data_IF_970700734841
#
_entry.id   IF_970700734841
#
_cell.length_a   1.000
_cell.length_b   1.000
_cell.length_c   1.000
_cell.angle_alpha   90.00
_cell.angle_beta   90.00
_cell.angle_gamma   90.00
#
_symmetry.space_group_name_H-M   'P 1'
#
loop_
_entity.id
_entity.type
_entity.pdbx_description
1 polymer ?
#
# COMPACT_ATOMS: atom_id res chain seq x y z
N UNK A 1 17.22 -25.68 16.23
CA UNK A 1 16.42 -24.08 16.73
C UNK A 1 16.85 -23.37 18.00
N UNK A 2 17.32 -21.83 17.91
CA UNK A 2 18.00 -21.18 18.77
C UNK A 2 17.56 -21.17 20.10
N UNK A 3 17.25 -21.59 21.44
CA UNK A 3 16.69 -21.75 22.55
C UNK A 3 17.03 -20.13 23.42
N UNK A 4 15.88 -19.39 23.16
CA UNK A 4 15.83 -18.02 24.01
C UNK A 4 15.36 -18.71 25.87
N UNK A 5 16.78 -18.21 25.91
CA UNK A 5 16.47 -18.47 27.74
C UNK A 5 16.61 -16.79 28.34
N UNK A 6 16.24 -16.88 30.00
CA UNK A 6 16.67 -15.46 30.41
C UNK A 6 17.82 -16.13 31.85
N UNK A 7 18.55 -14.94 31.53
CA UNK A 7 19.57 -15.03 32.27
C UNK A 7 20.01 -15.04 33.67
N UNK A 8 20.06 -15.82 35.22
CA UNK A 8 19.56 -15.98 36.01
C UNK A 8 19.49 -14.60 37.03
N UNK A 9 21.01 -14.19 37.00
CA UNK A 9 21.77 -13.07 36.87
C UNK A 9 20.77 -11.65 37.17
N UNK A 10 20.39 -11.72 35.44
CA UNK A 10 20.18 -10.25 34.98
C UNK A 10 18.73 -10.06 34.56
N UNK A 11 18.19 -11.21 34.32
CA UNK A 11 17.16 -11.40 33.33
C UNK A 11 16.79 -11.03 32.12
N UNK A 12 18.13 -10.67 31.55
CA UNK A 12 18.20 -10.42 30.09
C UNK A 12 17.76 -12.04 28.99
N UNK A 13 17.51 -11.77 28.28
CA UNK A 13 17.13 -12.99 27.20
C UNK A 13 18.02 -13.08 26.20
N UNK A 14 19.03 -14.67 26.51
CA UNK A 14 20.10 -14.67 25.64
C UNK A 14 19.68 -15.58 24.62
N UNK A 15 19.94 -15.57 23.36
CA UNK A 15 19.59 -16.61 22.12
C UNK A 15 20.75 -17.74 22.39
N UNK A 16 20.58 -19.03 22.96
CA UNK A 16 21.55 -20.16 23.01
C UNK A 16 21.60 -21.08 21.75
N UNK A 17 22.03 -22.02 21.45
CA UNK A 17 22.61 -22.63 20.07
C UNK A 17 22.17 -23.99 20.57
N UNK A 18 21.64 -24.80 20.06
CA UNK A 18 20.89 -25.86 20.74
C UNK A 18 22.51 -26.94 20.98
N UNK A 19 23.42 -26.88 20.69
CA UNK A 19 24.35 -27.83 21.27
C UNK A 19 25.11 -27.50 22.22
N UNK A 20 24.36 -26.10 22.88
CA UNK A 20 24.82 -25.64 24.09
C UNK A 20 23.99 -26.15 25.63
N UNK A 21 22.96 -26.54 24.91
CA UNK A 21 21.41 -26.55 26.42
C UNK A 21 22.58 -28.23 26.21
N UNK A 22 22.52 -28.10 28.46
CA UNK A 22 22.56 -28.81 29.38
C UNK A 22 24.34 -28.48 29.33
N UNK A 23 24.91 -27.77 28.81
CA UNK A 23 26.68 -26.97 29.16
C UNK A 23 26.17 -25.91 29.82
N UNK A 24 27.38 -25.47 31.05
CA UNK A 24 27.65 -24.17 31.48
C UNK A 24 28.19 -23.25 30.77
N UNK A 25 27.10 -22.15 30.49
CA UNK A 25 27.43 -21.07 30.02
C UNK A 25 27.57 -19.99 30.65
N UNK A 26 27.97 -18.88 29.72
CA UNK A 26 28.72 -17.62 30.77
C UNK A 26 27.62 -16.81 30.00
N UNK A 27 26.77 -15.45 31.17
CA UNK A 27 26.08 -14.64 30.57
C UNK A 27 26.95 -13.28 30.25
N UNK A 28 27.04 -12.86 28.64
CA UNK A 28 28.10 -11.63 28.27
C UNK A 28 27.70 -10.48 29.08
N UNK A 29 26.61 -10.30 29.12
CA UNK A 29 25.85 -8.80 30.08
C UNK A 29 26.58 -9.28 31.86
N UNK A 30 26.62 -9.95 32.26
CA UNK A 30 26.71 -9.69 34.03
C UNK A 30 27.71 -10.91 34.11
N UNK A 31 28.14 -11.48 33.27
CA UNK A 31 29.51 -12.62 33.51
C UNK A 31 29.00 -13.95 34.13
N UNK A 32 27.73 -14.20 34.92
CA UNK A 32 27.10 -14.97 35.74
C UNK A 32 27.10 -16.36 34.67
N UNK A 33 28.06 -17.65 35.47
CA UNK A 33 27.79 -18.48 34.54
C UNK A 33 26.68 -19.30 35.13
N UNK A 34 25.90 -20.17 34.52
CA UNK A 34 24.95 -20.92 34.63
C UNK A 34 24.58 -22.10 33.68
N UNK A 35 23.72 -23.06 33.71
CA UNK A 35 23.31 -24.45 32.81
C UNK A 35 22.18 -24.07 31.94
N UNK A 36 22.24 -24.18 30.87
CA UNK A 36 20.67 -23.68 30.02
C UNK A 36 20.24 -25.39 30.43
N UNK A 37 19.01 -25.18 30.18
CA UNK A 37 17.98 -26.06 30.59
C UNK A 37 17.43 -27.07 29.77
N UNK A 38 17.47 -28.31 29.72
CA UNK A 38 16.72 -29.40 29.08
C UNK A 38 15.61 -29.02 28.41
N UNK A 39 15.52 -28.51 27.40
CA UNK A 39 13.77 -28.30 26.56
C UNK A 39 12.64 -29.59 26.37
N UNK A 40 11.73 -30.09 27.97
CA UNK A 40 10.74 -30.40 27.71
C UNK A 40 9.80 -30.18 27.16
N UNK A 41 8.78 -30.45 25.93
CA UNK A 41 7.73 -29.97 25.46
C UNK A 41 6.30 -30.37 26.01
N UNK A 42 5.67 -29.14 26.87
CA UNK A 42 4.07 -29.46 27.12
C UNK A 42 3.61 -28.16 27.09
N UNK A 43 2.78 -27.08 26.36
CA UNK A 43 1.30 -27.44 26.65
C UNK A 43 0.69 -26.20 27.33
N UNK A 44 0.19 -25.53 26.45
CA UNK A 44 -1.03 -24.94 26.77
C UNK A 44 -0.76 -23.73 28.16
N UNK A 45 -1.66 -22.76 28.00
CA UNK A 45 -2.15 -21.69 28.99
C UNK A 45 -1.96 -20.63 29.28
N UNK A 46 -1.95 -19.44 28.61
CA UNK A 46 -1.32 -18.04 29.21
C UNK A 46 -2.50 -17.89 30.01
N UNK A 47 -2.68 -17.80 31.45
CA UNK A 47 -3.67 -17.17 32.38
C UNK A 47 -2.97 -15.91 32.88
N UNK A 48 -3.74 -14.68 32.67
CA UNK A 48 -3.57 -13.03 32.50
C UNK A 48 -3.22 -12.75 34.58
N UNK A 49 -2.55 -12.54 35.10
CA UNK A 49 -2.16 -12.03 36.16
C UNK A 49 -1.93 -10.31 35.98
N UNK A 50 -2.53 -10.17 36.72
CA UNK A 50 -2.51 -8.23 36.86
C UNK A 50 -2.05 -8.33 38.16
N UNK A 51 -0.87 -6.93 37.57
CA UNK A 51 0.21 -6.33 38.60
C UNK A 51 -0.44 -4.88 38.62
N UNK A 52 -0.39 -4.38 40.27
CA UNK A 52 -0.36 -3.23 40.57
C UNK A 52 0.79 -2.55 40.66
N UNK A 53 0.40 -0.95 40.15
CA UNK A 53 1.59 0.19 40.09
C UNK A 53 2.89 0.15 41.55
N UNK A 54 4.30 0.19 41.34
CA UNK A 54 4.92 -0.04 42.49
C UNK A 54 5.01 1.97 41.94
N UNK A 55 5.40 2.65 43.68
CA UNK A 55 5.77 4.10 43.45
C UNK A 55 6.66 4.43 42.85
N UNK A 56 7.08 6.04 42.67
CA UNK A 56 7.68 6.85 42.50
C UNK A 56 9.16 6.74 43.45
N UNK A 57 10.28 6.78 43.22
CA UNK A 57 11.71 6.88 43.77
C UNK A 57 11.55 8.43 43.69
N UNK A 58 11.34 9.16 44.87
CA UNK A 58 12.21 10.39 44.92
C UNK A 58 13.59 10.25 45.03
N UNK A 59 14.43 11.39 43.94
CA UNK A 59 15.71 11.50 44.04
C UNK A 59 15.52 12.43 45.11
N UNK A 60 16.52 12.58 46.49
CA UNK A 60 16.95 13.75 47.01
C UNK A 60 18.83 13.75 46.37
N UNK A 61 19.14 15.04 46.47
CA UNK A 61 20.30 15.64 45.88
C UNK A 61 21.70 15.36 47.46
N UNK A 62 22.93 15.63 46.84
CA UNK A 62 23.76 15.76 47.81
C UNK A 62 24.77 14.39 48.02
N UNK A 63 26.35 14.10 47.18
CA UNK A 63 27.05 13.90 47.76
C UNK A 63 28.19 14.32 46.99
N UNK A 64 28.96 15.68 47.99
CA UNK A 64 30.24 16.59 47.06
C UNK A 64 31.62 15.43 47.72
N UNK A 65 32.52 15.07 46.90
CA UNK A 65 33.53 15.04 47.13
C UNK A 65 34.83 15.49 46.73
N UNK A 66 34.97 16.21 47.84
CA UNK A 66 36.60 16.26 47.86
C UNK A 66 37.49 16.33 46.98
N UNK A 67 38.13 17.47 46.30
CA UNK A 67 39.69 17.36 46.10
C UNK A 67 39.84 18.88 45.76
N UNK A 68 39.77 19.71 46.74
CA UNK A 68 40.56 20.83 46.92
C UNK A 68 42.00 21.31 47.76
N UNK A 69 43.12 20.55 47.43
CA UNK A 69 43.97 21.12 47.54
C UNK A 69 45.43 20.98 46.45
N UNK A 70 46.23 22.32 47.07
CA UNK A 70 47.55 22.32 46.13
C UNK A 70 47.94 22.81 44.52
N UNK A 71 47.42 23.83 44.11
CA UNK A 71 49.25 24.52 44.12
C UNK A 71 48.33 25.80 43.57
N UNK A 72 48.77 26.73 44.28
CA UNK A 72 48.91 28.34 44.05
C UNK A 72 50.43 28.89 43.73
N UNK A 73 50.46 28.94 41.90
CA UNK A 73 51.54 29.44 41.50
C UNK A 73 51.15 30.12 40.35
N UNK A 74 51.05 32.03 40.44
CA UNK A 74 51.76 32.72 39.00
C UNK A 74 51.38 32.65 37.55
N UNK A 75 49.70 33.77 38.46
CA UNK A 75 49.92 34.64 36.88
C UNK A 75 50.19 34.42 35.30
N UNK A 76 49.46 33.92 34.68
CA UNK A 76 50.31 34.93 33.16
C UNK A 76 48.38 34.47 32.41
N UNK A 77 47.68 35.63 32.36
CA UNK A 77 46.52 35.14 31.42
C UNK A 77 46.98 35.03 30.08
N UNK A 78 46.35 34.17 29.70
CA UNK A 78 46.26 34.16 28.24
C UNK A 78 45.54 34.77 27.21
N UNK A 79 45.89 36.10 26.45
CA UNK A 79 45.40 36.29 25.81
C UNK A 79 44.19 36.06 24.90
N UNK A 80 42.78 36.24 24.74
CA UNK A 80 41.93 35.41 23.84
C UNK A 80 42.53 35.20 22.43
N UNK A 81 42.40 34.16 22.20
CA UNK A 81 42.31 34.21 20.64
C UNK A 81 41.77 34.76 19.75
N UNK A 82 42.42 35.29 18.45
CA UNK A 82 41.60 36.84 18.22
C UNK A 82 40.70 35.64 17.03
N UNK A 83 39.10 36.67 17.26
CA UNK A 83 38.06 36.12 16.76
C UNK A 83 38.14 36.01 15.89
N UNK A 84 38.36 34.71 15.30
CA UNK A 84 37.83 34.28 13.69
C UNK A 84 36.27 34.66 13.65
N UNK A 85 36.07 34.87 13.03
CA UNK A 85 34.74 35.47 12.33
C UNK A 85 34.22 33.96 11.49
N UNK A 86 34.38 32.69 12.17
CA UNK A 86 33.68 32.04 11.38
C UNK A 86 32.44 32.33 10.69
N UNK A 87 32.33 32.48 9.50
CA UNK A 87 31.02 33.03 9.00
C UNK A 87 30.65 31.36 8.61
N UNK A 88 29.35 31.59 9.65
CA UNK A 88 28.47 30.46 9.94
C UNK A 88 28.04 30.51 8.51
N UNK A 89 28.05 29.74 7.70
CA UNK A 89 27.44 29.08 6.35
C UNK A 89 26.04 28.76 7.62
N UNK A 90 24.94 29.86 6.73
CA UNK A 90 23.74 28.90 7.31
C UNK A 90 23.22 27.54 6.06
N UNK A 91 23.93 26.67 6.34
CA UNK A 91 23.30 25.60 5.46
C UNK A 91 21.63 25.35 5.85
N UNK A 92 20.93 26.22 4.48
CA UNK A 92 19.50 26.12 4.17
C UNK A 92 19.84 24.55 3.88
N UNK A 93 18.65 23.42 4.00
CA UNK A 93 19.17 22.28 3.34
C UNK A 93 18.25 22.72 1.54
N UNK A 94 19.97 22.42 1.05
CA UNK A 94 19.56 22.35 -0.66
C UNK A 94 18.82 21.12 -1.09
N UNK A 95 17.36 20.94 -0.37
CA UNK A 95 16.59 19.66 -1.15
C UNK A 95 15.60 20.05 -2.22
N UNK A 96 15.26 21.29 -2.25
CA UNK A 96 13.53 21.73 -3.05
C UNK A 96 14.06 22.75 -4.42
N UNK A 97 15.04 23.41 -4.52
CA UNK A 97 15.65 24.02 -5.50
C UNK A 97 16.59 23.89 -6.18
N UNK A 98 16.83 22.33 -6.39
CA UNK A 98 17.59 21.67 -7.89
C UNK A 98 16.97 20.79 -8.56
N UNK A 99 15.74 20.38 -8.44
CA UNK A 99 15.03 19.83 -9.55
C UNK A 99 14.47 20.88 -10.76
N UNK A 100 15.16 20.41 -12.13
CA UNK A 100 14.17 20.71 -12.51
C UNK A 100 13.21 21.21 -12.95
N UNK A 101 12.46 22.22 -13.53
CA UNK A 101 10.70 22.64 -13.10
C UNK A 101 10.00 21.44 -13.84
N UNK A 102 10.50 21.31 -15.26
CA UNK A 102 9.84 20.00 -16.01
C UNK A 102 9.45 18.74 -15.81
N UNK A 103 10.63 18.57 -14.25
CA UNK A 103 9.97 16.88 -13.91
C UNK A 103 8.97 17.18 -13.16
N UNK A 104 8.75 18.56 -12.51
CA UNK A 104 7.89 18.25 -10.83
C UNK A 104 6.50 18.16 -11.70
N UNK A 105 6.44 18.59 -13.29
CA UNK A 105 5.01 18.38 -13.70
C UNK A 105 4.68 17.20 -14.09
N UNK A 106 5.73 16.41 -14.59
CA UNK A 106 5.84 14.92 -15.48
C UNK A 106 4.42 13.95 -15.10
N UNK A 107 4.50 14.38 -13.88
CA UNK A 107 3.12 13.41 -12.91
C UNK A 107 1.93 13.44 -14.30
N UNK A 108 1.59 14.78 -14.83
CA UNK A 108 0.48 15.03 -15.49
C UNK A 108 0.32 13.88 -16.61
N UNK A 109 1.42 13.20 -17.44
CA UNK A 109 1.74 12.72 -18.32
C UNK A 109 0.62 11.45 -18.44
N UNK A 110 0.44 11.13 -16.60
CA UNK A 110 -0.53 9.99 -16.22
C UNK A 110 -1.84 10.25 -16.85
N UNK A 111 -2.26 11.66 -16.52
CA UNK A 111 -3.39 11.72 -17.22
C UNK A 111 -3.65 11.51 -18.72
N UNK A 112 -3.12 11.03 -19.43
CA UNK A 112 -2.82 10.57 -20.89
C UNK A 112 -3.66 9.05 -20.36
N UNK A 113 -2.83 8.27 -19.91
CA UNK A 113 -3.73 6.77 -19.27
C UNK A 113 -4.78 6.68 -18.98
N UNK A 114 -5.88 7.60 -19.52
CA UNK A 114 -7.24 8.14 -19.25
C UNK A 114 -7.99 7.70 -20.63
N UNK A 115 -7.23 8.24 -21.50
CA UNK A 115 -7.32 8.27 -22.76
C UNK A 115 -8.24 7.34 -23.59
N UNK A 116 -7.64 5.25 -23.02
CA UNK A 116 -8.47 4.58 -23.67
C UNK A 116 -9.31 4.01 -22.85
N UNK A 117 -9.61 4.37 -21.57
CA UNK A 117 -10.91 4.94 -20.68
C UNK A 117 -11.65 5.83 -21.09
N UNK A 118 -11.47 6.87 -21.59
CA UNK A 118 -12.56 7.63 -22.16
C UNK A 118 -12.88 7.46 -23.53
N UNK A 119 -11.76 6.72 -24.50
CA UNK A 119 -12.71 6.14 -25.58
C UNK A 119 -13.25 5.03 -25.77
N UNK A 120 -13.02 4.36 -24.78
CA UNK A 120 -14.04 2.78 -24.14
C UNK A 120 -15.27 3.27 -23.75
N UNK A 121 -15.15 4.32 -22.82
CA UNK A 121 -16.63 4.89 -22.25
C UNK A 121 -18.07 5.61 -22.99
N UNK A 122 -17.10 6.45 -23.90
CA UNK A 122 -17.88 7.02 -24.77
C UNK A 122 -18.49 6.39 -26.14
N UNK A 123 -17.26 5.12 -26.08
CA UNK A 123 -18.05 4.60 -27.75
C UNK A 123 -19.10 3.61 -27.17
N UNK A 124 -20.32 3.78 -27.24
CA UNK A 124 -21.26 2.77 -27.17
C UNK A 124 -20.20 1.74 -27.47
N UNK A 125 -19.55 0.57 -27.19
CA UNK A 125 -19.14 -0.81 -27.91
C UNK A 125 -20.49 -1.46 -27.59
N UNK A 126 -21.43 -1.69 -28.56
CA UNK A 126 -22.67 -2.78 -29.03
C UNK A 126 -22.32 -4.15 -28.48
N UNK A 127 -20.81 -4.09 -27.91
CA UNK A 127 -20.22 -5.40 -28.17
C UNK A 127 -20.43 -6.30 -27.24
N UNK A 128 -20.54 -5.80 -25.92
CA UNK A 128 -20.96 -6.84 -24.55
C UNK A 128 -22.45 -6.64 -24.42
N UNK A 129 -23.29 -6.15 -25.01
CA UNK A 129 -25.25 -5.95 -24.98
C UNK A 129 -25.50 -7.23 -25.54
N UNK A 130 -24.54 -8.10 -26.13
CA UNK A 130 -25.43 -9.37 -26.28
C UNK A 130 -24.14 -10.49 -26.21
N UNK A 131 -23.87 -10.92 -25.44
CA UNK A 131 -22.49 -12.02 -25.24
C UNK A 131 -23.11 -13.53 -25.92
N UNK A 132 -24.70 -13.41 -26.20
CA UNK A 132 -25.51 -14.48 -26.77
C UNK A 132 -25.57 -14.22 -28.14
N UNK A 133 -25.77 -13.29 -28.73
CA UNK A 133 -25.76 -12.71 -30.28
C UNK A 133 -23.94 -12.94 -30.48
N UNK A 134 -22.93 -12.62 -30.17
CA UNK A 134 -21.61 -12.88 -30.03
C UNK A 134 -21.47 -14.43 -30.24
N UNK A 135 -21.78 -15.16 -29.57
CA UNK A 135 -21.74 -16.59 -29.45
C UNK A 135 -22.50 -17.47 -30.60
N UNK A 136 -23.75 -17.10 -31.21
CA UNK A 136 -24.59 -17.39 -32.34
C UNK A 136 -23.73 -16.91 -33.64
N UNK A 137 -23.99 -15.44 -33.38
CA UNK A 137 -22.78 -15.46 -34.42
C UNK A 137 -21.21 -16.06 -34.87
N UNK A 138 -20.35 -16.48 -33.62
CA UNK A 138 -19.41 -17.49 -33.90
C UNK A 138 -19.60 -19.19 -33.97
N UNK A 139 -20.86 -19.26 -33.57
CA UNK A 139 -21.23 -20.43 -34.20
C UNK A 139 -21.33 -20.64 -35.41
N UNK A 140 -22.75 -19.76 -36.17
CA UNK A 140 -22.96 -19.38 -37.40
C UNK A 140 -21.60 -19.35 -38.42
N UNK A 141 -20.98 -18.90 -38.25
CA UNK A 141 -19.11 -18.54 -39.03
C UNK A 141 -18.62 -19.98 -38.97
N UNK A 142 -18.94 -21.03 -37.99
CA UNK A 142 -17.95 -21.92 -38.01
C UNK A 142 -18.05 -23.38 -39.12
N UNK A 143 -17.76 -23.73 -39.04
CA UNK A 143 -17.45 -25.13 -39.88
C UNK A 143 -18.82 -26.46 -39.42
N UNK A 144 -19.53 -26.93 -40.36
CA UNK A 144 -20.60 -27.68 -39.62
C UNK A 144 -20.16 -28.38 -38.71
N UNK A 145 -19.30 -29.16 -38.64
CA UNK A 145 -18.40 -30.43 -37.42
C UNK A 145 -18.48 -29.34 -36.27
N UNK A 146 -18.02 -28.48 -36.86
CA UNK A 146 -17.42 -27.51 -34.91
C UNK A 146 -19.12 -26.48 -34.55
N UNK A 147 -20.14 -26.35 -35.95
CA UNK A 147 -21.46 -26.25 -35.49
C UNK A 147 -22.11 -27.36 -34.52
N UNK A 148 -21.77 -28.44 -34.68
CA UNK A 148 -22.44 -29.37 -34.43
C UNK A 148 -22.10 -29.66 -32.85
N UNK A 149 -20.80 -29.52 -33.04
CA UNK A 149 -19.90 -30.11 -31.37
C UNK A 149 -20.27 -29.09 -30.52
N UNK A 150 -20.52 -27.82 -30.96
CA UNK A 150 -20.70 -26.48 -30.07
C UNK A 150 -21.76 -26.31 -29.83
N UNK A 151 -22.68 -26.99 -30.26
CA UNK A 151 -24.43 -26.90 -30.39
C UNK A 151 -24.78 -28.27 -29.03
N UNK A 152 -23.57 -29.25 -29.39
CA UNK A 152 -24.18 -30.79 -27.75
C UNK A 152 -23.52 -29.89 -26.80
N UNK A 153 -22.43 -29.26 -26.70
CA UNK A 153 -21.56 -28.61 -25.71
C UNK A 153 -22.65 -27.48 -25.00
N UNK A 154 -23.62 -26.76 -25.50
CA UNK A 154 -24.48 -25.77 -25.17
C UNK A 154 -25.45 -26.33 -24.72
N UNK A 155 -26.08 -27.38 -25.41
CA UNK A 155 -27.29 -28.28 -24.20
C UNK A 155 -26.59 -28.63 -23.47
N UNK A 156 -25.42 -29.44 -23.26
CA UNK A 156 -24.92 -30.27 -22.27
C UNK A 156 -25.07 -29.11 -20.80
N UNK A 157 -24.45 -28.05 -21.14
CA UNK A 157 -24.32 -26.45 -20.13
C UNK A 157 -25.74 -26.06 -19.95
N UNK A 158 -26.70 -26.09 -20.40
CA UNK A 158 -28.08 -26.06 -20.17
C UNK A 158 -28.62 -26.96 -19.29
N UNK A 159 -28.51 -28.19 -19.34
CA UNK A 159 -28.89 -29.54 -18.59
C UNK A 159 -27.80 -29.47 -17.02
N UNK A 160 -26.89 -28.42 -17.53
CA UNK A 160 -25.97 -28.61 -16.05
C UNK A 160 -25.05 -29.63 -15.83
N UNK A 161 -24.94 -30.10 -16.93
CA UNK A 161 -23.23 -31.12 -17.31
C UNK A 161 -22.36 -29.87 -17.76
N UNK A 162 -21.22 -30.13 -17.81
CA UNK A 162 -20.03 -29.96 -18.00
C UNK A 162 -19.92 -28.45 -17.86
N UNK A 163 -18.35 -28.12 -18.14
CA UNK A 163 -18.04 -26.66 -17.56
C UNK A 163 -17.90 -25.40 -18.86
N UNK A 164 -18.22 -24.30 -18.48
CA UNK A 164 -17.81 -22.59 -19.25
C UNK A 164 -16.33 -23.07 -20.28
N UNK A 165 -15.76 -23.74 -19.64
CA UNK A 165 -14.03 -23.97 -19.86
C UNK A 165 -14.81 -25.13 -21.76
N UNK A 166 -15.56 -25.65 -21.39
CA UNK A 166 -15.85 -27.01 -22.39
C UNK A 166 -16.36 -26.23 -23.57
N UNK A 167 -17.09 -24.85 -23.86
CA UNK A 167 -18.04 -23.96 -24.74
C UNK A 167 -16.56 -23.92 -25.16
N UNK A 168 -15.76 -22.64 -24.91
CA UNK A 168 -14.94 -22.49 -25.30
C UNK A 168 -13.87 -23.18 -26.48
N UNK A 169 -13.42 -24.61 -25.33
CA UNK A 169 -12.57 -25.91 -26.13
C UNK A 169 -13.45 -26.25 -27.56
N UNK A 170 -14.54 -25.81 -27.63
CA UNK A 170 -15.33 -26.05 -28.75
C UNK A 170 -15.58 -24.78 -29.66
N UNK A 171 -15.70 -23.70 -29.65
CA UNK A 171 -15.69 -22.43 -30.27
C UNK A 171 -14.19 -22.61 -31.27
N UNK A 172 -14.46 -22.20 -32.45
CA UNK A 172 -13.42 -21.81 -33.03
C UNK A 172 -12.61 -20.62 -32.68
N UNK A 173 -11.28 -21.16 -32.76
CA UNK A 173 -10.20 -20.85 -32.35
C UNK A 173 -9.90 -20.69 -31.02
N UNK A 174 -10.81 -21.34 -30.17
CA UNK A 174 -10.84 -21.19 -28.90
C UNK A 174 -11.74 -19.56 -27.93
N UNK A 175 -12.06 -19.07 -28.85
CA UNK A 175 -12.81 -17.32 -28.44
C UNK A 175 -14.03 -17.27 -29.37
N UNK A 176 -14.76 -16.52 -28.93
CA UNK A 176 -16.04 -15.23 -29.46
C UNK A 176 -15.34 -14.31 -30.53
N UNK A 177 -16.15 -14.52 -31.51
CA UNK A 177 -15.93 -13.66 -32.51
C UNK A 177 -16.04 -11.96 -32.02
N UNK A 178 -14.74 -10.94 -32.65
CA UNK A 178 -14.27 -9.79 -31.82
C UNK A 178 -13.03 -10.00 -30.44
N UNK A 179 -13.14 -11.53 -30.28
CA UNK A 179 -12.32 -11.51 -28.93
C UNK A 179 -10.58 -11.19 -29.11
N UNK A 180 -9.57 -10.43 -28.24
CA UNK A 180 -8.74 -10.22 -29.02
C UNK A 180 -7.69 -11.58 -29.19
N UNK A 181 -7.78 -12.77 -27.53
CA UNK A 181 -6.83 -13.69 -27.26
C UNK A 181 -7.57 -14.67 -27.03
N UNK A 182 -7.00 -16.32 -27.53
CA UNK A 182 -7.86 -17.58 -27.28
C UNK A 182 -8.20 -17.40 -25.65
N UNK A 183 -9.25 -18.33 -25.13
CA UNK A 183 -9.60 -18.44 -23.64
C UNK A 183 -8.21 -19.13 -23.23
N UNK A 184 -7.39 -20.02 -23.40
CA UNK A 184 -6.19 -20.53 -23.04
C UNK A 184 -4.95 -19.74 -23.53
N UNK A 185 -4.98 -19.07 -22.63
CA UNK A 185 -3.84 -18.04 -23.26
C UNK A 185 -2.50 -17.50 -22.38
N UNK A 186 -1.73 -17.22 -22.70
CA UNK A 186 -0.38 -16.43 -21.61
C UNK A 186 0.10 -15.30 -21.90
N UNK A 187 -0.57 -14.95 -23.38
CA UNK A 187 -0.05 -13.38 -23.81
C UNK A 187 -0.96 -12.48 -22.74
N UNK A 188 -1.66 -12.38 -21.61
CA UNK A 188 -1.83 -11.05 -21.07
C UNK A 188 -0.64 -11.10 -19.81
N UNK A 189 0.18 -11.79 -19.66
CA UNK A 189 1.25 -11.95 -19.03
C UNK A 189 2.31 -10.52 -20.21
N UNK A 190 2.36 -10.92 -21.28
CA UNK A 190 3.08 -10.44 -22.06
C UNK A 190 2.69 -8.68 -22.06
N UNK A 191 1.42 -8.50 -21.76
CA UNK A 191 0.88 -7.41 -21.47
C UNK A 191 1.07 -6.71 -20.25
N UNK A 192 1.11 -7.23 -19.05
CA UNK A 192 1.68 -7.13 -17.88
C UNK A 192 3.10 -6.63 -17.52
N UNK A 193 3.65 -7.43 -18.42
CA UNK A 193 5.35 -7.61 -18.43
C UNK A 193 5.42 -5.64 -18.78
N UNK A 194 5.11 -5.23 -19.83
CA UNK A 194 4.94 -4.04 -20.63
C UNK A 194 4.24 -3.08 -19.91
N UNK A 195 3.24 -3.16 -19.16
CA UNK A 195 2.66 -2.13 -18.61
C UNK A 195 3.66 -2.20 -17.38
N UNK A 196 4.13 -3.16 -16.45
CA UNK A 196 4.80 -3.02 -15.61
C UNK A 196 6.44 -2.21 -15.86
N UNK A 197 7.37 -2.66 -17.14
CA UNK A 197 7.87 -1.63 -17.43
C UNK A 197 7.74 -0.15 -17.31
N UNK A 198 6.44 0.17 -18.37
CA UNK A 198 6.17 1.19 -18.95
C UNK A 198 6.27 1.97 -17.64
N UNK A 199 5.31 1.42 -16.72
CA UNK A 199 4.78 2.19 -15.20
C UNK A 199 6.04 2.38 -14.27
N UNK A 200 7.25 1.26 -14.62
CA UNK A 200 8.18 1.67 -13.51
C UNK A 200 9.09 2.53 -14.54
N UNK A 201 9.55 2.21 -15.43
CA UNK A 201 9.97 3.65 -16.68
C UNK A 201 9.71 5.38 -16.33
N UNK A 202 8.65 5.23 -16.15
CA UNK A 202 7.43 6.59 -15.35
C UNK A 202 7.68 6.76 -14.39
N UNK A 203 8.01 5.98 -13.33
CA UNK A 203 8.51 6.21 -11.87
C UNK A 203 9.83 6.63 -12.14
N UNK A 204 10.71 5.57 -12.54
CA UNK A 204 12.26 5.66 -12.34
C UNK A 204 12.17 7.44 -12.94
N UNK A 205 11.83 8.15 -14.14
CA UNK A 205 12.12 9.26 -14.93
C UNK A 205 11.16 10.57 -13.73
N UNK A 206 10.54 10.04 -13.09
CA UNK A 206 9.91 11.11 -11.90
C UNK A 206 10.75 11.16 -10.73
N UNK A 207 11.63 9.72 -10.35
CA UNK A 207 12.81 10.18 -9.74
C UNK A 207 13.83 10.23 -10.23
N UNK A 208 14.06 10.86 -10.93
CA UNK A 208 15.51 11.33 -11.61
C UNK A 208 16.47 11.86 -10.87
N UNK A 209 15.31 12.91 -9.54
CA UNK A 209 16.18 13.97 -8.60
C UNK A 209 16.94 13.21 -7.56
N UNK A 210 16.60 11.57 -7.56
CA UNK A 210 17.11 10.89 -6.61
C UNK A 210 16.21 10.95 -5.35
N UNK A 211 14.76 10.93 -5.54
CA UNK A 211 13.98 10.95 -4.48
C UNK A 211 13.92 9.60 -4.07
N UNK A 212 13.98 8.77 -4.96
CA UNK A 212 13.44 7.06 -4.33
C UNK A 212 14.55 6.64 -5.34
N UNK A 213 14.99 5.59 -4.58
CA UNK A 213 15.86 4.38 -5.14
C UNK A 213 14.69 3.44 -6.17
N UNK A 214 15.53 2.96 -7.21
CA UNK A 214 14.91 2.15 -7.96
C UNK A 214 14.44 0.84 -7.56
N UNK A 215 15.32 0.09 -6.50
CA UNK A 215 14.75 -1.19 -6.24
C UNK A 215 14.18 -0.89 -5.00
N UNK A 216 14.06 0.00 -4.42
CA UNK A 216 12.87 0.26 -3.27
C UNK A 216 11.42 0.42 -4.43
N UNK A 217 11.24 1.57 -5.36
CA UNK A 217 10.47 1.10 -6.17
C UNK A 217 9.93 -0.44 -7.00
N UNK A 218 10.81 -1.12 -7.59
CA UNK A 218 10.47 -2.18 -7.83
C UNK A 218 10.18 -3.21 -6.80
N UNK A 219 10.32 -3.13 -5.51
CA UNK A 219 10.47 -3.96 -4.35
C UNK A 219 8.80 -3.74 -3.49
N UNK A 220 8.64 -2.53 -3.68
CA UNK A 220 7.14 -2.42 -3.29
C UNK A 220 5.96 -2.37 -4.19
N UNK A 221 6.09 -2.40 -5.75
CA UNK A 221 5.95 -2.35 -6.52
C UNK A 221 5.37 -4.34 -6.72
N UNK A 222 6.33 -5.30 -6.16
CA UNK A 222 6.25 -6.51 -6.38
C UNK A 222 5.58 -7.09 -5.15
N UNK A 223 5.72 -6.36 -4.11
CA UNK A 223 5.05 -6.45 -2.55
C UNK A 223 3.22 -6.39 -2.80
N UNK A 224 2.85 -5.69 -3.11
CA UNK A 224 1.62 -4.84 -3.68
C UNK A 224 1.06 -6.18 -4.81
N UNK A 225 1.61 -5.73 -5.77
CA UNK A 225 1.44 -7.29 -6.82
C UNK A 225 1.21 -8.40 -6.53
N UNK A 226 1.96 -9.23 -5.07
CA UNK A 226 2.00 -10.35 -4.88
C UNK A 226 1.38 -10.69 -3.27
N UNK A 227 2.52 -10.18 -2.44
CA UNK A 227 1.43 -10.27 -0.61
C UNK A 227 0.55 -9.53 -0.99
N UNK A 228 0.26 -8.71 -1.07
CA UNK A 228 -1.08 -7.76 -1.05
C UNK A 228 -2.19 -8.22 -1.61
N UNK A 229 -2.27 -9.18 -2.93
CA UNK A 229 -3.25 -9.73 -3.49
C UNK A 229 -3.26 -11.16 -2.81
N UNK A 230 -2.16 -11.98 -2.29
CA UNK A 230 -2.37 -12.95 -1.29
C UNK A 230 -3.18 -13.03 -0.02
N UNK A 231 -2.89 -11.47 0.14
CA UNK A 231 -3.57 -11.11 1.68
C UNK A 231 -5.07 -10.96 1.01
N UNK A 232 -5.36 -10.71 0.09
CA UNK A 232 -6.81 -10.04 -0.09
C UNK A 232 -7.63 -11.34 -0.52
N UNK A 233 -6.74 -12.36 -1.18
CA UNK A 233 -7.66 -13.62 -1.31
C UNK A 233 -7.61 -14.47 0.23
N UNK A 234 -6.50 -14.30 0.81
CA UNK A 234 -6.73 -14.96 2.27
C UNK A 234 -7.55 -14.31 3.16
N UNK A 235 -8.17 -12.79 2.76
CA UNK A 235 -9.14 -12.36 3.46
C UNK A 235 -10.64 -13.13 2.79
N UNK A 236 -10.81 -13.04 1.60
CA UNK A 236 -11.95 -13.39 0.88
C UNK A 236 -12.00 -15.01 1.28
N UNK A 237 -10.80 -15.77 1.42
CA UNK A 237 -10.97 -17.17 1.84
C UNK A 237 -11.52 -17.38 3.28
N UNK A 238 -11.10 -16.58 4.38
CA UNK A 238 -11.59 -16.33 5.56
C UNK A 238 -12.86 -16.03 5.43
N UNK A 239 -13.90 -15.55 4.96
CA UNK A 239 -15.21 -14.54 4.68
C UNK A 239 -16.16 -15.44 4.12
N UNK A 240 -15.27 -16.27 3.36
CA UNK A 240 -15.85 -17.28 2.67
C UNK A 240 -16.23 -18.33 3.61
N UNK A 241 -15.13 -19.05 4.28
CA UNK A 241 -14.85 -19.97 5.35
C UNK A 241 -16.11 -19.36 6.87
N UNK A 242 -15.87 -18.16 6.71
CA UNK A 242 -17.42 -17.95 8.13
C UNK A 242 -18.69 -17.69 7.87
N UNK A 243 -19.04 -18.22 6.41
CA UNK A 243 -20.58 -18.10 5.76
C UNK A 243 -21.32 -19.14 6.70
N UNK A 244 -22.42 -18.91 6.84
CA UNK A 244 -23.51 -20.11 7.64
C UNK A 244 -23.35 -19.86 9.33
N UNK A 245 -22.00 -19.36 9.93
CA UNK A 245 -21.49 -20.09 11.02
C UNK A 245 -22.06 -18.35 11.77
N UNK A 246 -22.81 -18.50 13.36
CA UNK A 246 -22.54 -17.11 13.82
C UNK A 246 -22.01 -17.35 15.51
N UNK A 247 -21.34 -16.36 15.61
CA UNK A 247 -20.46 -16.56 17.29
C UNK A 247 -21.15 -15.49 17.66
N UNK A 248 -21.66 -15.92 19.14
CA UNK A 248 -21.77 -14.90 20.34
C UNK A 248 -20.97 -14.75 20.96
N UNK A 249 -21.17 -14.00 22.00
CA UNK A 249 -20.14 -13.80 22.87
C UNK A 249 -19.56 -12.05 23.28
N UNK A 250 -18.49 -12.23 24.05
CA UNK A 250 -18.00 -10.96 24.18
C UNK A 250 -16.57 -10.83 24.18
N UNK A 251 -15.58 -10.18 23.51
CA UNK A 251 -14.53 -10.03 23.41
C UNK A 251 -13.43 -9.62 21.54
N UNK A 252 -12.53 -9.89 21.88
CA UNK A 252 -11.99 -9.09 20.66
C UNK A 252 -12.05 -10.11 19.04
N UNK A 253 -12.32 -11.19 20.05
CA UNK A 253 -12.33 -12.51 18.71
C UNK A 253 -14.02 -12.36 18.17
N UNK A 254 -14.97 -11.92 18.79
CA UNK A 254 -15.99 -12.11 18.46
C UNK A 254 -16.26 -10.85 17.36
N UNK A 255 -15.67 -9.38 18.02
CA UNK A 255 -15.72 -8.31 16.55
C UNK A 255 -14.92 -8.79 15.23
N UNK A 256 -13.74 -9.23 15.63
CA UNK A 256 -12.99 -10.04 14.16
C UNK A 256 -13.60 -10.70 13.35
N UNK A 257 -14.46 -11.60 14.36
CA UNK A 257 -15.55 -12.70 13.28
C UNK A 257 -16.49 -11.59 12.47
N UNK A 258 -16.83 -10.65 13.41
CA UNK A 258 -18.22 -10.16 12.93
C UNK A 258 -17.43 -8.66 11.22
N UNK A 259 -16.24 -8.24 11.93
CA UNK A 259 -15.42 -7.76 10.26
C UNK A 259 -15.43 -8.57 9.18
N UNK A 260 -14.67 -9.97 9.62
CA UNK A 260 -14.39 -10.40 8.39
C UNK A 260 -15.92 -10.99 8.07
N UNK A 261 -17.01 -11.01 8.53
CA UNK A 261 -18.25 -11.53 7.78
C UNK A 261 -19.08 -10.40 7.45
N UNK A 262 -18.50 -9.06 8.07
CA UNK A 262 -18.69 -7.87 7.20
C UNK A 262 -18.16 -7.69 6.02
N UNK A 263 -17.18 -8.10 5.59
CA UNK A 263 -16.03 -8.11 4.32
C UNK A 263 -16.81 -9.01 3.74
N UNK A 264 -17.10 -9.94 3.48
CA UNK A 264 -17.35 -11.20 2.78
C UNK A 264 -19.40 -11.01 2.50
N UNK A 265 -19.62 -10.30 3.62
CA UNK A 265 -21.45 -9.18 2.81
C UNK A 265 -20.66 -8.27 1.85
N UNK A 266 -19.97 -7.62 2.39
CA UNK A 266 -19.74 -6.54 1.03
C UNK A 266 -19.27 -7.05 -0.16
N UNK A 267 -18.33 -7.80 -0.16
CA UNK A 267 -17.92 -8.35 -1.52
C UNK A 267 -19.35 -9.27 -2.11
N UNK A 268 -20.13 -9.93 -1.24
CA UNK A 268 -21.29 -10.37 -2.22
C UNK A 268 -22.46 -9.65 -2.45
N UNK A 269 -22.33 -8.10 -2.15
CA UNK A 269 -22.82 -7.08 -2.37
C UNK A 269 -22.44 -6.15 -3.64
N UNK A 270 -21.11 -6.11 -3.66
CA UNK A 270 -20.55 -5.92 -4.58
C UNK A 270 -20.65 -6.58 -6.33
N UNK A 271 -20.43 -8.07 -5.74
CA UNK A 271 -20.82 -8.93 -6.93
C UNK A 271 -21.79 -9.51 -7.68
N UNK A 272 -23.11 -9.48 -6.45
CA UNK A 272 -24.36 -9.54 -7.16
C UNK A 272 -25.07 -8.74 -8.24
N UNK A 273 -25.32 -9.17 -9.35
CA UNK A 273 -25.67 -8.44 -10.27
C UNK A 273 -27.05 -7.51 -9.98
N UNK A 274 -28.23 -8.23 -9.07
CA UNK A 274 -29.30 -8.06 -8.88
C UNK A 274 -29.24 -6.60 -7.76
N UNK A 275 -28.44 -6.07 -6.73
CA UNK A 275 -28.01 -5.18 -6.19
C UNK A 275 -28.40 -4.02 -7.01
N UNK A 276 -29.57 -3.64 -5.99
CA UNK A 276 -29.03 -2.05 -6.42
C UNK A 276 -27.82 -1.18 -6.74
N UNK A 277 -28.38 0.32 -7.34
CA UNK A 277 -26.88 0.89 -6.82
C UNK A 277 -26.47 1.13 -5.27
N UNK A 278 -27.10 1.48 -3.88
CA UNK A 278 -26.54 1.91 -2.80
C UNK A 278 -26.08 1.03 -2.54
N UNK A 279 -26.78 -0.82 -2.49
CA UNK A 279 -25.97 -1.97 -1.91
C UNK A 279 -25.08 -1.68 -2.41
N UNK A 280 -24.65 -1.64 -4.07
CA UNK A 280 -23.66 -2.28 -4.83
C UNK A 280 -22.17 -0.95 -4.00
N UNK A 281 -22.59 0.02 -4.10
CA UNK A 281 -21.77 1.04 -3.65
C UNK A 281 -21.32 0.64 -2.40
N UNK A 282 -22.04 0.33 -1.53
CA UNK A 282 -21.56 -0.08 0.13
C UNK A 282 -20.94 -1.08 0.05
N UNK A 283 -21.10 -1.79 -0.74
CA UNK A 283 -20.22 -3.33 -1.08
C UNK A 283 -18.99 -3.08 -1.84
N UNK A 284 -18.58 -2.30 -3.24
CA UNK A 284 -17.62 -1.92 -3.43
C UNK A 284 -16.58 -1.23 -2.84
N UNK A 285 -17.27 -0.06 -1.88
CA UNK A 285 -16.59 0.86 -0.84
C UNK A 285 -16.19 -0.05 0.37
N UNK A 286 -16.86 -0.43 0.65
CA UNK A 286 -16.46 -1.10 2.47
C UNK A 286 -16.13 -2.50 2.47
N UNK A 287 -15.95 -3.66 1.07
CA UNK A 287 -15.31 -5.22 1.12
C UNK A 287 -14.46 -4.58 0.62
N UNK A 288 -14.64 -4.03 -1.50
CA UNK A 288 -12.91 -4.09 -2.26
C UNK A 288 -12.11 -3.20 -2.31
N UNK A 289 -12.70 -1.62 -2.12
CA UNK A 289 -12.26 -0.52 -2.12
C UNK A 289 -11.17 -0.10 -0.52
N UNK A 290 -12.26 -0.71 0.40
CA UNK A 290 -11.59 -0.64 2.11
C UNK A 290 -10.14 -1.57 1.60
N UNK A 291 -10.47 -3.01 1.90
CA UNK A 291 -9.39 -4.08 1.90
C UNK A 291 -8.06 -3.66 0.99
N UNK A 292 -7.98 -3.07 -0.75
CA UNK A 292 -7.71 -3.39 -1.56
C UNK A 292 -6.70 -1.54 -1.10
N UNK A 293 -6.95 -0.60 -0.89
CA UNK A 293 -6.75 0.57 -0.53
C UNK A 293 -6.23 0.38 0.78
N UNK A 294 -6.21 0.07 2.05
CA UNK A 294 -5.46 -0.35 2.68
C UNK A 294 -4.16 -1.07 2.88
N UNK A 295 -4.14 -2.12 1.88
CA UNK A 295 -3.25 -3.23 1.44
C UNK A 295 -2.43 -2.44 0.51
N UNK A 296 -3.08 -1.36 0.11
CA UNK A 296 -1.91 -0.79 -0.71
C UNK A 296 -1.60 0.33 -0.18
N UNK A 297 -2.03 0.98 1.05
CA UNK A 297 -1.08 1.52 2.13
C UNK A 297 0.03 1.05 3.17
N UNK A 298 0.08 0.03 3.20
CA UNK A 298 1.36 -0.54 3.97
C UNK A 298 2.16 -0.47 3.70
N UNK A 299 3.21 -0.59 2.72
CA UNK A 299 3.95 -0.40 2.05
C UNK A 299 4.56 1.50 2.52
N UNK A 300 3.67 2.47 2.70
CA UNK A 300 3.92 3.90 3.18
C UNK A 300 3.83 4.01 4.48
N UNK A 301 2.89 2.89 5.62
CA UNK A 301 2.88 2.89 6.83
C UNK A 301 4.28 3.01 7.50
N UNK A 302 5.04 1.53 6.20
CA UNK A 302 6.02 1.29 7.05
C UNK A 302 7.36 2.24 6.48
N UNK A 303 7.79 3.01 5.09
CA UNK A 303 7.98 4.46 4.76
C UNK A 303 8.48 5.03 6.05
N UNK A 304 7.27 5.98 6.65
CA UNK A 304 6.98 6.86 7.31
C UNK A 304 7.82 6.05 8.84
N UNK A 305 7.67 5.11 9.11
CA UNK A 305 7.60 4.39 10.66
C UNK A 305 8.81 4.35 10.79
N UNK A 306 10.13 3.80 9.54
CA UNK A 306 11.70 4.30 9.50
C UNK A 306 12.27 5.37 10.01
N UNK A 307 12.17 6.37 9.90
CA UNK A 307 12.90 7.54 9.83
C UNK A 307 11.80 8.80 9.94
N UNK A 308 12.75 9.82 10.32
CA UNK A 308 12.23 11.04 10.50
C UNK A 308 12.69 12.10 9.28
N UNK A 309 13.56 11.77 8.49
CA UNK A 309 13.79 12.05 7.20
C UNK A 309 13.17 11.87 5.83
N UNK A 310 11.97 11.68 5.97
CA UNK A 310 11.30 11.27 4.60
C UNK A 310 10.65 12.47 3.93
N UNK A 311 11.17 12.45 2.60
CA UNK A 311 10.73 13.35 1.52
C UNK A 311 9.16 12.89 1.28
N UNK A 312 8.38 14.23 0.88
CA UNK A 312 7.19 13.25 0.40
C UNK A 312 7.09 13.30 -1.40
N UNK A 313 8.56 13.55 -1.53
CA UNK A 313 8.27 12.87 -3.43
C UNK A 313 8.56 11.27 -3.04
N UNK A 314 9.42 10.54 -2.48
CA UNK A 314 9.87 9.56 -2.50
C UNK A 314 8.54 8.60 -1.74
N UNK A 315 7.89 9.34 -0.90
CA UNK A 315 6.71 8.78 -0.36
C UNK A 315 5.57 8.65 -1.59
N UNK A 316 5.68 9.50 -2.11
CA UNK A 316 4.75 9.57 -3.60
C UNK A 316 5.33 8.54 -4.49
N UNK A 317 6.40 8.61 -5.01
CA UNK A 317 6.60 7.70 -6.13
C UNK A 317 6.51 6.12 -5.44
N UNK A 318 6.43 6.15 -4.06
CA UNK A 318 6.36 4.69 -3.53
C UNK A 318 4.92 4.42 -3.41
N UNK A 319 3.92 5.12 -3.07
CA UNK A 319 2.74 5.51 -3.62
C UNK A 319 2.33 4.86 -5.05
N UNK A 320 2.77 5.55 -6.00
CA UNK A 320 2.15 5.37 -7.16
C UNK A 320 2.87 4.21 -7.77
N UNK A 321 3.99 3.56 -6.98
CA UNK A 321 4.88 1.89 -7.37
C UNK A 321 3.74 0.93 -6.40
N UNK A 322 3.26 1.50 -5.27
CA UNK A 322 2.41 0.30 -5.01
C UNK A 322 0.92 0.16 -5.35
N UNK A 323 0.38 1.22 -5.78
CA UNK A 323 -1.13 1.20 -6.93
C UNK A 323 -0.57 0.90 -7.98
N UNK A 324 0.34 1.15 -8.89
CA UNK A 324 0.71 0.11 -9.92
C UNK A 324 0.98 -0.86 -9.90
N UNK A 325 1.91 -1.82 -8.88
CA UNK A 325 2.00 -3.07 -8.73
C UNK A 325 0.50 -4.18 -8.56
N UNK A 326 0.12 -3.11 -7.83
CA UNK A 326 -1.05 -3.62 -7.44
C UNK A 326 -1.92 -3.81 -8.60
N UNK A 327 -2.42 -2.82 -9.71
CA UNK A 327 -2.99 -2.65 -10.81
C UNK A 327 -2.60 -3.66 -12.03
N UNK A 328 -1.46 -3.95 -11.90
CA UNK A 328 -0.61 -5.16 -12.71
C UNK A 328 -1.12 -6.77 -12.57
N UNK A 329 -1.32 -6.88 -11.05
CA UNK A 329 -2.14 -7.85 -10.59
C UNK A 329 -2.97 -7.73 -10.89
N UNK A 330 -3.95 -7.28 -10.86
CA UNK A 330 -5.66 -6.99 -11.09
C UNK A 330 -5.59 -7.35 -12.42
N UNK A 331 -4.84 -7.11 -13.51
CA UNK A 331 -5.46 -6.55 -14.58
C UNK A 331 -4.57 -8.41 -15.04
N UNK A 332 -3.86 -9.00 -14.90
CA UNK A 332 -3.73 -10.30 -14.79
C UNK A 332 -4.76 -10.68 -14.36
N UNK A 333 -5.40 -10.91 -13.36
CA UNK A 333 -6.28 -11.65 -12.79
C UNK A 333 -7.55 -11.48 -13.76
N UNK A 334 -7.80 -10.17 -13.88
CA UNK A 334 -9.00 -9.96 -14.35
C UNK A 334 -9.07 -10.25 -16.19
N UNK A 335 -7.89 -10.35 -16.42
CA UNK A 335 -7.56 -10.79 -17.98
C UNK A 335 -8.24 -12.39 -18.01
N UNK A 336 -7.36 -12.99 -17.29
CA UNK A 336 -7.57 -14.52 -17.03
C UNK A 336 -8.94 -14.94 -17.00
N UNK A 337 -9.53 -14.49 -15.72
CA UNK A 337 -11.12 -15.04 -15.55
C UNK A 337 -12.43 -14.16 -16.26
N UNK A 338 -12.03 -13.10 -17.10
CA UNK A 338 -13.29 -12.30 -17.48
C UNK A 338 -12.71 -12.02 -18.86
N UNK A 339 -11.44 -12.09 -19.46
CA UNK A 339 -11.49 -11.54 -20.57
C UNK A 339 -10.95 -12.35 -21.78
N UNK A 340 -10.21 -13.33 -21.24
CA UNK A 340 -9.83 -14.31 -22.71
C UNK A 340 -10.82 -15.04 -22.96
N UNK A 341 -10.82 -14.77 -24.53
CA UNK A 341 -11.49 -15.24 -25.17
C UNK A 341 -13.33 -15.15 -25.44
N UNK A 342 -13.30 -13.92 -24.24
CA UNK A 342 -14.14 -13.05 -23.92
C UNK A 342 -14.70 -11.80 -24.82
N UNK A 343 -12.90 -10.76 -24.49
CA UNK A 343 -12.91 -8.93 -24.72
C UNK A 343 -12.37 -8.71 -25.80
N UNK A 344 -12.33 -7.70 -26.64
CA UNK A 344 -11.81 -7.06 -27.03
C UNK A 344 -10.46 -6.70 -26.78
N UNK A 345 -9.61 -6.10 -27.85
CA UNK A 345 -8.36 -5.25 -27.71
C UNK A 345 -8.82 -3.62 -26.64
N UNK A 346 -9.72 -3.03 -26.79
CA UNK A 346 -9.90 -1.94 -25.69
C UNK A 346 -10.03 -2.18 -24.35
N UNK A 347 -10.95 -3.79 -24.24
CA UNK A 347 -10.88 -3.99 -22.49
C UNK A 347 -9.65 -4.15 -21.72
N UNK A 348 -8.45 -4.89 -22.66
CA UNK A 348 -7.19 -5.18 -22.40
C UNK A 348 -6.07 -3.30 -22.26
N UNK A 349 -6.50 -2.47 -22.95
CA UNK A 349 -6.14 -0.84 -23.07
C UNK A 349 -6.72 -0.64 -21.61
N UNK A 350 -7.77 -0.39 -21.56
CA UNK A 350 -8.41 -0.15 -20.74
C UNK A 350 -7.98 -0.29 -19.43
N UNK A 351 -7.80 -2.11 -19.40
CA UNK A 351 -7.10 -2.39 -17.92
C UNK A 351 -5.54 -2.66 -17.61
N UNK A 352 -4.83 -2.48 -19.24
CA UNK A 352 -3.69 -2.12 -18.62
C UNK A 352 -2.86 -1.08 -18.48
N UNK A 353 -3.27 0.02 -18.70
CA UNK A 353 -3.52 1.79 -18.39
C UNK A 353 -3.71 2.28 -18.10
N UNK A 354 -5.51 2.02 -18.06
CA UNK A 354 -6.37 3.34 -17.39
C UNK A 354 -6.27 2.76 -15.85
N UNK A 355 -6.93 1.62 -15.58
CA UNK A 355 -7.25 1.02 -14.26
C UNK A 355 -5.66 1.03 -13.64
N UNK A 356 -4.53 1.11 -13.86
CA UNK A 356 -2.82 0.66 -13.38
C UNK A 356 -2.49 2.53 -12.85
N UNK A 357 -3.44 2.95 -13.57
CA UNK A 357 -2.90 4.70 -13.64
C UNK A 357 -4.08 5.14 -12.22
N UNK A 358 -5.22 4.76 -12.80
CA UNK A 358 -6.26 5.21 -11.45
C UNK A 358 -5.89 3.99 -9.76
N UNK A 359 -5.13 3.18 -9.61
CA UNK A 359 -4.56 2.48 -8.67
C UNK A 359 -3.21 3.73 -8.32
N UNK A 360 -2.70 3.68 -9.22
CA UNK A 360 -0.99 4.65 -9.16
C UNK A 360 -1.94 5.95 -7.87
N UNK A 361 -2.65 6.50 -8.49
CA UNK A 361 -3.39 7.69 -8.43
C UNK A 361 -3.58 7.62 -6.84
N UNK A 362 -4.51 6.64 -6.92
CA UNK A 362 -5.61 6.67 -5.18
C UNK A 362 -4.27 6.21 -4.42
N UNK A 363 -3.08 5.70 -4.75
CA UNK A 363 -2.34 5.30 -3.39
C UNK A 363 -1.34 6.21 -3.68
N UNK A 364 -0.72 7.15 -4.92
CA UNK A 364 -0.28 8.20 -4.12
C UNK A 364 -0.65 9.60 -3.77
N UNK A 365 -1.88 9.40 -3.99
CA UNK A 365 -2.69 10.54 -3.11
C UNK A 365 -2.26 9.74 -1.51
N UNK A 366 -3.11 8.73 -1.11
CA UNK A 366 -2.88 7.99 0.33
C UNK A 366 -1.32 8.54 0.43
N UNK A 367 -0.21 8.72 0.35
CA UNK A 367 1.51 8.69 0.39
C UNK A 367 1.16 10.50 0.47
N UNK A 368 0.82 11.27 -0.23
CA UNK A 368 1.17 12.73 0.12
C UNK A 368 0.33 12.90 1.26
N UNK A 369 -1.40 12.53 1.49
CA UNK A 369 -2.05 12.51 2.65
C UNK A 369 -1.63 12.08 3.82
N UNK A 370 -0.33 11.11 3.92
CA UNK A 370 0.35 10.12 5.29
C UNK A 370 1.16 11.40 4.77
N UNK A 371 1.81 11.83 4.41
CA UNK A 371 2.70 13.35 4.65
C UNK A 371 2.61 14.64 4.92
N UNK A 372 1.19 15.09 4.81
CA UNK A 372 0.76 16.14 5.45
C UNK A 372 0.12 15.44 7.11
N UNK A 373 -0.13 14.98 6.93
CA UNK A 373 -0.37 14.88 8.27
C UNK A 373 0.07 13.61 8.88
N UNK A 374 1.73 13.42 8.96
CA UNK A 374 2.51 12.41 9.66
C UNK A 374 2.42 12.59 11.19
N UNK A 375 1.74 13.14 11.88
CA UNK A 375 1.35 13.39 13.50
C UNK A 375 0.60 12.52 13.77
N UNK A 376 -0.16 11.53 12.49
CA UNK A 376 -1.16 10.48 13.30
C UNK A 376 -0.24 9.33 13.49
N UNK A 377 0.48 9.07 12.88
CA UNK A 377 1.46 7.97 12.75
C UNK A 377 3.24 7.79 13.53
N UNK A 378 3.65 9.00 14.02
CA UNK A 378 4.98 9.06 14.44
C UNK A 378 4.71 9.46 15.95
N UNK A 379 3.71 8.80 16.38
CA UNK A 379 3.75 8.62 18.51
C UNK A 379 4.74 7.47 18.29
N UNK A 380 5.58 7.57 19.45
CA UNK A 380 6.37 6.40 19.68
C UNK A 380 5.97 5.46 20.67
N UNK A 381 4.27 5.60 20.97
CA UNK A 381 3.90 4.61 21.57
C UNK A 381 2.92 4.02 21.26
N UNK A 382 2.31 4.09 19.98
CA UNK A 382 1.20 3.15 19.34
C UNK A 382 1.01 2.31 19.19
N UNK A 383 0.20 1.61 19.69
CA UNK A 383 -0.50 -0.08 19.84
C UNK A 383 -1.04 -0.43 18.55
N UNK A 384 -1.46 -1.38 18.26
CA UNK A 384 -1.51 -1.76 16.28
C UNK A 384 -2.74 -1.18 16.45
N UNK A 385 -4.21 -1.42 17.23
CA UNK A 385 -5.78 -0.33 17.30
C UNK A 385 -5.49 0.77 16.79
N UNK A 386 -4.54 1.67 17.33
CA UNK A 386 -4.04 3.35 17.19
C UNK A 386 -4.15 3.54 15.74
N UNK A 387 -3.96 2.43 14.62
CA UNK A 387 -3.51 2.64 13.29
C UNK A 387 -4.69 3.02 13.05
N UNK A 388 -5.87 2.31 13.26
CA UNK A 388 -7.16 1.63 12.48
C UNK A 388 -7.85 3.32 12.20
N UNK A 389 -8.10 4.26 12.86
CA UNK A 389 -8.07 5.42 12.38
C UNK A 389 -7.59 6.75 11.59
N UNK A 390 -6.15 5.81 11.88
CA UNK A 390 -5.43 7.33 10.59
C UNK A 390 -5.04 6.50 9.76
N UNK A 391 -5.62 4.69 9.50
CA UNK A 391 -5.62 4.06 8.27
C UNK A 391 -6.63 4.88 7.55
N UNK A 392 -7.78 4.49 8.03
CA UNK A 392 -9.54 4.81 7.71
C UNK A 392 -9.34 6.45 7.01
N UNK A 393 -8.69 7.39 7.62
CA UNK A 393 -8.79 8.70 6.87
C UNK A 393 -7.82 8.78 6.14
N UNK A 394 -6.28 8.03 5.78
CA UNK A 394 -5.72 8.37 4.89
C UNK A 394 -6.08 7.74 3.49
N UNK A 395 -6.70 6.66 3.46
CA UNK A 395 -7.56 5.85 2.42
C UNK A 395 -8.92 6.11 2.08
N UNK A 396 -10.09 6.29 3.49
CA UNK A 396 -10.73 6.90 3.08
C UNK A 396 -11.38 7.52 1.81
N UNK A 397 -11.11 8.90 1.41
CA UNK A 397 -11.16 9.62 -0.35
C UNK A 397 -11.03 8.33 -1.26
N UNK A 398 -9.92 7.82 -1.21
CA UNK A 398 -9.69 6.89 -2.39
C UNK A 398 -10.44 5.58 -2.25
N UNK A 399 -10.97 5.28 -1.11
CA UNK A 399 -11.86 4.39 -0.77
C UNK A 399 -13.08 4.65 -1.53
N UNK A 400 -13.58 5.55 -0.95
CA UNK A 400 -14.89 6.08 -1.82
C UNK A 400 -14.88 5.81 -3.32
N UNK A 401 -14.15 6.76 -4.07
CA UNK A 401 -13.67 7.33 -5.03
C UNK A 401 -13.68 5.59 -5.77
N UNK A 402 -13.23 5.03 -5.59
CA UNK A 402 -12.49 3.60 -6.30
C UNK A 402 -14.08 3.36 -5.91
N UNK A 403 -14.62 2.73 -4.79
CA UNK A 403 -16.33 2.22 -4.62
C UNK A 403 -17.02 3.00 -5.56
N UNK A 404 -17.33 4.15 -5.83
CA UNK A 404 -18.50 4.69 -6.68
C UNK A 404 -17.92 4.46 -8.12
N UNK A 405 -16.50 4.45 -8.33
CA UNK A 405 -16.28 4.25 -10.20
C UNK A 405 -16.54 2.63 -10.20
N UNK A 406 -16.31 2.03 -9.57
CA UNK A 406 -16.62 0.49 -10.17
C UNK A 406 -18.10 0.24 -9.74
N UNK A 407 -19.07 1.00 -9.27
CA UNK A 407 -20.22 0.65 -8.93
C UNK A 407 -20.90 1.75 -10.09
N UNK A 408 -20.09 2.64 -10.34
CA UNK A 408 -20.57 3.13 -11.61
C UNK A 408 -20.45 2.50 -13.02
N UNK A 409 -19.42 1.54 -13.27
CA UNK A 409 -19.64 1.05 -14.35
C UNK A 409 -20.24 -0.72 -13.92
N UNK A 410 -20.66 -1.27 -12.50
CA UNK A 410 -21.67 -2.31 -12.79
C UNK A 410 -22.99 -1.72 -12.98
N UNK A 411 -23.16 -0.58 -12.77
CA UNK A 411 -24.17 -0.21 -12.84
C UNK A 411 -24.46 0.74 -14.46
N UNK A 412 -23.49 0.73 -15.31
CA UNK A 412 -23.77 1.32 -16.93
C UNK A 412 -23.83 2.74 -16.89
N UNK A 413 -23.10 3.40 -16.01
CA UNK A 413 -23.02 4.62 -15.64
C UNK A 413 -21.78 5.25 -16.68
N UNK A 414 -21.47 4.68 -17.19
CA UNK A 414 -20.36 5.38 -18.20
C UNK A 414 -19.82 6.69 -18.01
N UNK A 415 -20.43 7.63 -18.16
CA UNK A 415 -20.00 9.14 -18.17
C UNK A 415 -20.18 9.45 -16.75
N UNK A 416 -20.90 8.70 -15.37
CA UNK A 416 -20.48 9.25 -14.37
C UNK A 416 -19.20 8.65 -13.83
N UNK A 417 -18.46 6.76 -14.30
CA UNK A 417 -17.81 6.51 -14.26
C UNK A 417 -16.42 7.04 -14.43
N UNK A 418 -16.45 8.01 -15.91
CA UNK A 418 -15.34 8.83 -16.18
C UNK A 418 -14.85 10.36 -15.24
N UNK A 419 -16.06 10.79 -14.98
CA UNK A 419 -16.00 12.19 -14.20
C UNK A 419 -15.29 11.62 -13.23
N UNK A 420 -15.63 10.71 -12.28
CA UNK A 420 -14.75 9.88 -11.12
C UNK A 420 -13.60 10.02 -11.39
N UNK A 421 -13.58 9.19 -12.27
CA UNK A 421 -11.69 8.72 -12.89
C UNK A 421 -10.77 10.53 -12.90
N UNK A 422 -11.57 11.17 -13.49
CA UNK A 422 -11.06 12.26 -13.40
C UNK A 422 -10.86 13.14 -12.34
N UNK A 423 -12.10 13.61 -11.42
CA UNK A 423 -11.73 13.74 -10.00
C UNK A 423 -11.18 12.92 -9.20
N UNK A 424 -10.60 11.65 -9.55
CA UNK A 424 -9.57 11.48 -8.84
C UNK A 424 -8.12 11.87 -9.11
N UNK A 425 -7.66 12.20 -10.19
CA UNK A 425 -6.62 12.85 -10.82
C UNK A 425 -6.60 14.48 -10.07
N UNK A 426 -7.64 14.95 -10.06
CA UNK A 426 -8.39 16.30 -9.84
C UNK A 426 -7.96 16.54 -8.04
N UNK A 427 -8.14 15.02 -7.24
CA UNK A 427 -7.89 15.44 -6.42
C UNK A 427 -6.14 15.20 -5.88
N UNK A 428 -5.70 14.17 -6.28
CA UNK A 428 -4.52 14.27 -6.32
C UNK A 428 -3.90 15.59 -6.72
N UNK A 429 -4.15 16.27 -7.46
CA UNK A 429 -3.61 17.75 -8.31
C UNK A 429 -3.94 18.91 -7.16
N UNK A 430 -5.19 18.86 -6.41
CA UNK A 430 -5.44 19.54 -5.23
C UNK A 430 -4.08 19.38 -4.13
N UNK A 431 -3.95 17.85 -3.69
CA UNK A 431 -3.15 17.43 -2.67
C UNK A 431 -1.45 17.84 -3.08
N UNK A 432 -0.91 18.37 -4.34
CA UNK A 432 -0.21 18.61 -4.93
C UNK A 432 -0.06 19.85 -4.66
N UNK A 433 -0.57 20.47 -5.18
CA UNK A 433 -0.67 22.12 -5.26
C UNK A 433 -0.69 22.59 -3.04
N UNK A 434 -1.47 21.59 -2.18
CA UNK A 434 -1.09 21.89 -0.87
C UNK A 434 0.02 21.82 -0.13
N UNK A 435 0.82 20.80 -1.06
CA UNK A 435 2.32 20.36 -0.69
C UNK A 435 3.44 21.67 -1.04
N UNK A 436 3.26 22.20 -2.76
CA UNK A 436 4.00 23.49 -2.28
C UNK A 436 3.20 24.68 -1.83
N UNK A 437 2.31 24.91 -1.15
CA UNK A 437 2.02 25.88 -0.42
C UNK A 437 2.53 26.12 0.89
N UNK A 438 2.55 24.55 1.57
CA UNK A 438 2.83 24.00 2.67
C UNK A 438 4.70 24.17 2.49
N UNK A 439 5.21 23.93 1.95
CA UNK A 439 6.71 24.00 1.02
C UNK A 439 7.39 25.86 1.65
N UNK A 440 6.29 26.51 0.63
CA UNK A 440 6.90 27.68 0.45
C UNK A 440 6.28 28.29 1.77
N UNK A 441 5.06 27.85 2.93
CA UNK A 441 5.53 28.22 4.02
C UNK A 441 6.51 28.03 4.79
N UNK A 442 6.85 26.89 5.14
CA UNK A 442 7.90 26.54 5.51
C UNK A 442 9.34 27.01 5.36
N UNK A 443 9.47 27.37 4.01
CA UNK A 443 10.50 27.90 3.71
C UNK A 443 10.65 29.64 3.76
N UNK A 444 9.59 30.38 3.96
CA UNK A 444 9.02 31.50 4.28
C UNK A 444 9.37 31.76 6.02
N UNK A 445 8.91 30.76 6.50
CA UNK A 445 9.11 30.62 8.01
C UNK A 445 11.11 30.56 8.58
N UNK A 446 11.66 29.48 7.60
CA UNK A 446 12.63 29.14 8.00
C UNK A 446 13.45 30.67 7.84
N UNK A 447 13.66 31.59 6.66
CA UNK A 447 13.89 32.71 6.27
C UNK A 447 13.95 33.72 7.22
N UNK A 448 12.49 33.82 7.63
CA UNK A 448 12.14 34.93 9.30
C UNK A 448 13.33 34.51 10.03
N UNK A 449 13.33 33.10 10.85
CA UNK A 449 14.29 32.71 11.50
C UNK A 449 15.67 33.02 11.28
N UNK A 450 16.14 32.80 10.03
CA UNK A 450 17.43 33.22 9.87
C UNK A 450 17.91 34.30 9.76
N UNK A 451 16.90 35.26 9.42
CA UNK A 451 16.99 37.00 9.74
C UNK A 451 16.82 37.31 11.02
N UNK A 452 16.22 36.58 11.73
CA UNK A 452 16.34 36.99 13.00
C UNK A 452 17.37 36.77 14.10
N UNK A 453 17.81 35.61 13.81
CA UNK A 453 19.15 35.01 14.46
C UNK A 453 20.78 35.83 14.21
N UNK A 454 20.18 36.16 12.29
CA UNK A 454 21.50 37.01 12.01
C UNK A 454 21.65 38.41 13.01
N UNK A 455 20.30 39.17 12.45
CA UNK A 455 20.06 40.75 13.56
C UNK A 455 20.68 40.08 15.03
N UNK A 456 20.17 39.13 16.05
CA UNK A 456 21.00 39.06 16.80
C UNK A 456 22.49 38.76 17.06
N UNK A 457 22.90 38.11 16.25
CA UNK A 457 24.77 38.27 15.94
C UNK A 457 24.98 39.26 16.42
N UNK A 458 24.49 40.62 15.22
CA UNK A 458 24.85 41.49 15.10
C UNK A 458 25.02 42.54 16.12
N UNK A 459 23.92 42.38 16.75
CA UNK A 459 23.27 43.03 18.31
C UNK A 459 24.45 42.69 19.64
N UNK A 460 24.89 41.38 19.40
CA UNK A 460 25.60 40.99 20.25
C UNK A 460 27.15 40.89 19.74
N UNK A 461 27.81 41.88 18.56
CA UNK A 461 28.77 41.96 18.34
C UNK A 461 28.74 43.67 18.30
N UNK A 462 27.89 44.29 18.72
CA UNK A 462 27.90 46.07 18.95
C UNK A 462 28.07 46.07 20.00
#
# INVERSE_FOLDING_TARGET
MPVLLACPGCGRRLKVKDDLVGRAIRCPHCRQKFRAPEAKPEAGGYAVQRERPRPAVLLNPEEETDYDRQIEEKTERPSPPPRRTRKVAIDIPPSELQTASWVRHLHWLLALALLPLAISLLHKDADEANLLKRLAETVKEAPADVQQRTERVITGLEEGKGAVNDLFDALPNHRLSGALLPRRTLMHWAFALIAAILYLAFIVLLSADGSAEVHHVLGIGLFTATIGILFLFLVQLIAAATQGYWVTGRGIVVILFYIVKFIGYSYRAAEDPENGFALSLMGFTLGVGLCEEVCKALPLLWYYRRGSNQNWRGAFLWGLASGAGFGVAEAIIYSSDFYNGISGASSYGVRFTSCIALHAVWTGSVAIMMHLRQDLIQENDMALHDFIWPMLYYVGIPMVLHGLYDTLLKKDINVGALIVAVLSFLFLAFLISRLHTADEAAARRMRRRAKRRAARLREADA
#
